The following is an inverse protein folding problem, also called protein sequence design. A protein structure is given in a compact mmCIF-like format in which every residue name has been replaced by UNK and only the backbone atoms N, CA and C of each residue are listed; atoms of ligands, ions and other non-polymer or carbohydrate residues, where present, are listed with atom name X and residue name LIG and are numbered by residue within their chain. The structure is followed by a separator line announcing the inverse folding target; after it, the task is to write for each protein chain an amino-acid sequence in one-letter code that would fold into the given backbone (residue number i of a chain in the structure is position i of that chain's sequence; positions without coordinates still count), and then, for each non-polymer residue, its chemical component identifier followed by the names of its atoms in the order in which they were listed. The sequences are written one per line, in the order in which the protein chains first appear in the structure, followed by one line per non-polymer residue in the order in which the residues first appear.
data_IF_996004121705
#
_entry.id   IF_996004121705
#
_cell.length_a   1.000
_cell.length_b   1.000
_cell.length_c   1.000
_cell.angle_alpha   90.00
_cell.angle_beta   90.00
_cell.angle_gamma   90.00
#
_symmetry.space_group_name_H-M   'P 1'
#
loop_
_entity.id
_entity.type
_entity.pdbx_description
1 polymer ?
#
# COMPACT_ATOMS: atom_id res chain seq x y z
N UNK A 1 -14.55 -20.57 7.02
CA UNK A 1 -13.57 -21.40 6.70
C UNK A 1 -11.53 -21.05 6.23
N UNK A 2 -11.18 -21.48 7.03
CA UNK A 2 -9.36 -21.30 6.59
C UNK A 2 -9.22 -21.14 4.89
N UNK A 3 -8.61 -20.42 4.49
CA UNK A 3 -8.49 -20.79 3.06
C UNK A 3 -7.26 -20.90 2.25
N UNK A 4 -6.85 -20.89 1.35
CA UNK A 4 -5.49 -21.08 0.64
C UNK A 4 -5.50 -19.64 0.02
N UNK A 5 -4.66 -18.89 0.42
CA UNK A 5 -4.56 -17.38 -0.63
C UNK A 5 -3.02 -17.40 -0.25
N UNK A 6 -3.38 -16.45 -1.71
CA UNK A 6 -1.83 -16.10 -2.16
C UNK A 6 -1.79 -14.58 -2.23
N UNK A 7 -0.63 -14.08 -1.38
CA UNK A 7 -0.55 -12.32 -1.61
C UNK A 7 0.31 -12.33 -2.40
N UNK A 8 0.22 -11.53 -3.71
CA UNK A 8 1.24 -11.14 -4.57
C UNK A 8 1.72 -9.38 -4.15
N UNK A 9 2.92 -9.50 -3.93
CA UNK A 9 3.66 -8.10 -3.37
C UNK A 9 3.97 -8.25 -2.08
N UNK A 10 3.68 -9.61 -1.54
CA UNK A 10 3.58 -10.06 0.18
C UNK A 10 5.06 -9.55 0.34
N UNK A 11 5.98 -9.44 -0.23
CA UNK A 11 7.29 -8.49 0.54
C UNK A 11 6.91 -6.78 0.63
N UNK A 12 6.07 -6.40 0.27
CA UNK A 12 5.90 -4.74 0.79
C UNK A 12 5.06 -4.85 1.60
N UNK A 13 5.13 -3.81 2.30
CA UNK A 13 5.12 -3.22 3.59
C UNK A 13 3.10 -3.97 3.76
N UNK A 14 2.53 -2.79 2.87
CA UNK A 14 0.78 -3.45 2.47
C UNK A 14 0.81 -5.22 2.64
N UNK A 15 1.26 -5.32 1.79
CA UNK A 15 1.03 -7.33 1.29
C UNK A 15 1.72 -7.48 2.47
N UNK A 16 2.75 -7.65 3.51
CA UNK A 16 3.18 -8.36 4.55
C UNK A 16 2.54 -8.09 5.13
N UNK A 17 1.82 -6.77 5.69
CA UNK A 17 0.90 -6.83 6.75
C UNK A 17 0.02 -7.40 7.03
N UNK A 18 -0.72 -7.55 5.79
CA UNK A 18 -2.09 -8.79 5.01
C UNK A 18 -1.83 -10.29 5.06
N UNK A 19 -0.67 -10.34 4.84
CA UNK A 19 0.10 -11.88 4.66
C UNK A 19 -0.07 -12.54 6.17
N UNK A 20 0.76 -11.72 7.32
CA UNK A 20 0.70 -11.97 8.58
C UNK A 20 -0.72 -11.71 9.61
N UNK A 21 -1.68 -11.16 9.04
CA UNK A 21 -2.55 -11.25 9.70
C UNK A 21 -3.16 -12.13 9.39
N UNK A 22 -3.49 -12.25 7.91
CA UNK A 22 -4.23 -13.45 7.48
C UNK A 22 -4.14 -14.70 7.92
N UNK A 23 -2.64 -14.64 8.08
CA UNK A 23 -1.90 -15.79 8.87
C UNK A 23 -2.56 -16.75 10.25
N UNK A 24 -2.43 -15.21 10.89
CA UNK A 24 -2.89 -14.94 12.23
C UNK A 24 -4.48 -15.72 12.95
N UNK A 25 -5.06 -14.96 11.51
CA UNK A 25 -6.46 -15.51 11.93
C UNK A 25 -6.97 -17.08 10.82
N UNK A 26 -5.42 -18.07 11.02
CA UNK A 26 -6.27 -19.42 10.29
C UNK A 26 -6.13 -20.12 8.59
N UNK A 27 -5.58 -18.55 8.40
CA UNK A 27 -5.87 -18.69 6.85
C UNK A 27 -4.65 -19.38 6.56
N UNK A 28 -3.79 -20.53 5.09
CA UNK A 28 -2.43 -21.38 4.65
C UNK A 28 -2.70 -19.83 3.76
N UNK A 29 -1.59 -19.10 3.93
CA UNK A 29 -0.86 -17.75 3.37
C UNK A 29 0.54 -18.27 2.56
N UNK A 30 0.37 -17.97 1.59
CA UNK A 30 1.73 -17.84 0.35
C UNK A 30 1.54 -16.64 -0.12
N UNK A 31 3.27 -16.20 0.20
CA UNK A 31 3.70 -14.43 -0.34
C UNK A 31 4.07 -14.59 -1.87
N UNK A 32 4.19 -14.39 -2.45
CA UNK A 32 4.71 -14.12 -4.26
C UNK A 32 5.90 -12.89 -4.74
N UNK A 33 6.89 -12.75 -5.29
CA UNK A 33 7.97 -11.81 -5.44
C UNK A 33 8.65 -12.08 -5.81
N UNK A 34 9.38 -11.44 -6.66
CA UNK A 34 10.48 -11.58 -7.51
C UNK A 34 11.81 -11.64 -6.55
N UNK A 35 11.83 -11.23 -5.09
CA UNK A 35 12.82 -11.36 -4.00
C UNK A 35 12.33 -12.13 -3.06
N UNK A 36 12.45 -12.96 -2.44
CA UNK A 36 12.50 -13.62 -0.90
C UNK A 36 12.85 -12.33 0.06
N UNK A 37 11.75 -12.39 1.32
CA UNK A 37 11.47 -11.08 2.02
C UNK A 37 12.71 -11.60 3.06
N UNK A 38 13.57 -10.36 3.37
CA UNK A 38 14.61 -10.58 4.47
C UNK A 38 13.58 -10.05 5.90
N UNK A 39 13.01 -10.57 6.52
CA UNK A 39 12.03 -10.93 7.13
C UNK A 39 11.55 -12.18 8.18
N UNK A 40 12.37 -12.10 9.24
CA UNK A 40 11.66 -13.45 9.89
C UNK A 40 10.59 -14.02 10.08
N UNK A 41 9.73 -13.18 10.43
CA UNK A 41 8.44 -13.31 10.39
C UNK A 41 7.87 -13.89 9.49
N UNK A 42 7.78 -13.14 7.92
CA UNK A 42 7.43 -13.34 6.48
C UNK A 42 8.14 -14.46 6.16
N UNK A 43 9.19 -15.45 6.57
CA UNK A 43 10.06 -16.16 5.84
C UNK A 43 9.40 -17.54 6.53
N UNK A 44 8.20 -17.99 7.30
CA UNK A 44 7.75 -18.41 8.01
C UNK A 44 6.87 -18.76 6.75
N UNK A 45 6.24 -18.22 5.89
CA UNK A 45 5.11 -18.40 5.04
C UNK A 45 6.19 -19.19 3.69
N UNK A 46 5.17 -19.95 3.03
CA UNK A 46 5.50 -20.64 1.58
C UNK A 46 5.39 -19.06 0.39
N UNK A 47 6.96 -19.15 0.08
CA UNK A 47 7.04 -18.58 -1.24
C UNK A 47 7.11 -18.41 -2.61
N UNK A 48 6.27 -17.91 -3.59
CA UNK A 48 6.03 -18.04 -4.94
C UNK A 48 7.61 -17.66 -5.30
N UNK A 49 8.02 -17.21 -5.96
CA UNK A 49 9.49 -16.81 -6.62
C UNK A 49 8.61 -16.68 -7.97
N UNK A 50 8.33 -15.20 -8.23
CA UNK A 50 7.83 -14.79 -9.72
C UNK A 50 7.45 -13.13 -10.16
N UNK A 51 7.30 -12.88 -10.81
CA UNK A 51 6.51 -11.49 -11.16
C UNK A 51 5.21 -11.80 -12.35
N UNK A 52 4.28 -11.25 -11.58
CA UNK A 52 3.05 -11.18 -12.25
C UNK A 52 3.28 -10.46 -14.24
N UNK A 53 4.31 -10.00 -14.17
CA UNK A 53 4.20 -9.22 -15.62
C UNK A 53 5.51 -10.25 -16.42
N UNK A 54 5.87 -11.18 -15.97
CA UNK A 54 7.10 -11.93 -16.28
C UNK A 54 6.17 -13.83 -16.44
N UNK A 55 4.91 -13.69 -16.61
CA UNK A 55 4.36 -14.73 -16.24
C UNK A 55 5.02 -16.06 -15.69
N UNK A 56 5.88 -15.88 -15.01
CA UNK A 56 6.82 -16.79 -14.10
C UNK A 56 6.12 -17.17 -12.73
N UNK A 57 4.89 -16.30 -12.41
CA UNK A 57 3.89 -16.90 -11.70
C UNK A 57 2.93 -18.03 -12.61
N UNK A 58 3.12 -19.51 -12.25
CA UNK A 58 2.57 -20.19 -13.32
C UNK A 58 1.18 -20.30 -13.35
N UNK A 59 0.66 -20.44 -14.01
CA UNK A 59 -1.21 -21.02 -13.94
C UNK A 59 -1.41 -22.61 -13.33
N UNK A 60 -0.63 -23.14 -12.98
CA UNK A 60 -0.47 -24.24 -12.09
C UNK A 60 -0.42 -24.18 -10.34
N UNK A 61 0.87 -22.96 -10.87
CA UNK A 61 0.32 -22.24 -8.85
C UNK A 61 -0.57 -21.47 -8.82
N UNK A 62 -0.78 -21.16 -9.77
CA UNK A 62 -2.26 -19.75 -9.23
C UNK A 62 -3.72 -21.47 -8.79
N UNK A 63 -3.73 -22.57 -9.37
CA UNK A 63 -4.84 -23.51 -9.09
C UNK A 63 -3.99 -23.72 -7.64
N UNK A 64 -3.42 -23.74 -7.21
CA UNK A 64 -3.24 -24.29 -5.29
C UNK A 64 -3.76 -23.02 -4.63
N UNK A 65 -4.53 -21.95 -4.94
CA UNK A 65 -5.13 -21.58 -4.31
C UNK A 65 -7.05 -20.87 -4.22
N UNK A 66 -7.15 -20.72 -2.98
CA UNK A 66 -8.86 -20.05 -3.14
C UNK A 66 -8.71 -18.75 -3.57
N UNK A 67 -8.03 -18.57 -3.07
CA UNK A 67 -8.33 -16.47 -2.91
C UNK A 67 -6.99 -15.91 -3.49
N UNK A 68 -7.02 -14.64 -3.45
CA UNK A 68 -5.91 -13.64 -4.33
C UNK A 68 -6.03 -12.47 -3.14
N UNK A 69 -5.12 -12.07 -2.67
CA UNK A 69 -4.84 -10.74 -2.63
C UNK A 69 -2.91 -9.88 -2.93
N UNK A 70 -3.80 -9.00 -4.17
CA UNK A 70 -2.36 -8.53 -4.82
C UNK A 70 -2.38 -6.95 -4.42
N UNK A 71 -1.15 -6.89 -3.80
CA UNK A 71 -0.27 -5.31 -3.44
C UNK A 71 0.98 -5.00 -4.33
N UNK A 72 0.84 -5.63 -5.28
CA UNK A 72 2.15 -5.67 -6.04
C UNK A 72 1.76 -4.30 -7.04
N UNK A 73 1.15 -2.79 -6.95
CA UNK A 73 1.27 -1.96 -7.63
C UNK A 73 2.51 -1.48 -7.90
N UNK A 74 2.70 -0.80 -9.30
CA UNK A 74 4.32 -0.32 -9.62
C UNK A 74 3.64 1.09 -9.40
N UNK A 75 5.02 2.03 -9.16
CA UNK A 75 5.22 3.43 -9.01
C UNK A 75 6.74 3.46 -9.57
N UNK A 76 6.62 4.90 -9.43
CA UNK A 76 8.12 5.33 -9.90
C UNK A 76 9.20 4.78 -9.18
N UNK A 77 9.11 4.23 -7.99
CA UNK A 77 10.52 3.38 -7.55
C UNK A 77 10.94 2.18 -8.15
N UNK A 78 9.93 1.47 -8.99
CA UNK A 78 9.98 0.26 -9.84
C UNK A 78 9.83 0.61 -11.50
N UNK A 79 10.30 1.80 -12.06
CA UNK A 79 10.83 1.97 -12.90
C UNK A 79 12.12 1.78 -13.49
N UNK A 80 12.46 0.85 -14.71
CA UNK A 80 13.54 0.69 -15.11
C UNK A 80 14.13 1.79 -15.65
N UNK A 81 15.36 2.04 -15.57
CA UNK A 81 16.31 3.29 -15.68
C UNK A 81 16.17 3.62 -17.85
N UNK A 82 15.94 4.96 -18.06
CA UNK A 82 15.96 5.26 -19.35
C UNK A 82 14.10 4.52 -19.76
N UNK A 83 13.67 4.18 -19.01
CA UNK A 83 12.43 3.48 -19.74
C UNK A 83 11.17 4.67 -19.80
N UNK A 84 10.01 5.10 -20.65
CA UNK A 84 9.31 6.08 -20.44
C UNK A 84 8.28 5.71 -19.36
N UNK A 85 8.28 6.52 -18.70
CA UNK A 85 7.13 6.43 -17.01
C UNK A 85 5.69 5.75 -17.50
N UNK A 86 4.99 6.90 -18.79
CA UNK A 86 3.89 6.43 -18.97
C UNK A 86 3.53 5.43 -19.56
N UNK A 87 4.78 4.52 -20.59
CA UNK A 87 4.23 3.37 -21.38
C UNK A 87 4.67 2.55 -20.28
N UNK A 88 5.91 2.23 -19.19
CA UNK A 88 5.80 1.55 -17.94
C UNK A 88 4.98 1.38 -17.50
N UNK A 89 4.09 2.39 -16.88
CA UNK A 89 2.92 2.37 -15.98
C UNK A 89 1.20 1.81 -17.13
N UNK A 90 1.33 1.97 -18.20
CA UNK A 90 0.36 1.65 -18.79
C UNK A 90 0.41 -0.10 -19.37
N UNK A 91 2.05 -0.49 -19.11
CA UNK A 91 1.93 -1.56 -19.09
C UNK A 91 1.84 -2.93 -18.10
N UNK A 92 2.79 -2.13 -17.32
CA UNK A 92 2.55 -2.63 -15.75
C UNK A 92 1.25 -2.79 -15.22
N UNK A 93 0.77 -1.43 -15.13
CA UNK A 93 -0.70 -1.42 -14.11
C UNK A 93 -1.54 -1.83 -14.72
N UNK A 94 -1.76 -0.48 -16.17
CA UNK A 94 -2.92 -0.78 -16.71
C UNK A 94 -3.55 -2.03 -17.52
N UNK A 95 -2.44 -2.92 -18.12
CA UNK A 95 -2.49 -3.64 -18.67
C UNK A 95 -2.15 -5.10 -17.50
N UNK A 96 -1.20 -5.44 -17.14
CA UNK A 96 -0.45 -6.57 -16.52
C UNK A 96 -0.98 -6.85 -15.48
N UNK A 97 -1.61 -5.78 -14.47
CA UNK A 97 -2.18 -6.29 -13.80
C UNK A 97 -3.95 -6.93 -14.09
N UNK A 98 -4.89 -6.12 -14.80
CA UNK A 98 -5.70 -6.87 -14.99
C UNK A 98 -6.06 -8.30 -15.49
N UNK A 99 -4.61 -8.45 -16.62
CA UNK A 99 -4.88 -9.97 -17.22
C UNK A 99 -3.92 -10.78 -15.81
N UNK A 100 -2.91 -10.49 -15.12
CA UNK A 100 -2.79 -11.30 -13.87
C UNK A 100 -4.23 -12.02 -13.29
N UNK A 101 -5.00 -10.91 -12.99
CA UNK A 101 -6.82 -11.08 -12.54
C UNK A 101 -7.51 -12.45 -13.13
N UNK A 102 -7.44 -11.65 -14.51
CA UNK A 102 -8.05 -12.79 -15.35
C UNK A 102 -7.18 -14.26 -15.61
N UNK A 103 -5.85 -14.48 -15.25
CA UNK A 103 -4.87 -15.70 -15.19
C UNK A 103 -5.69 -16.27 -14.12
N UNK A 104 -5.80 -15.62 -12.75
CA UNK A 104 -5.75 -16.06 -11.61
C UNK A 104 -7.58 -16.54 -11.32
N UNK A 105 -8.69 -15.89 -12.67
CA UNK A 105 -10.36 -16.31 -12.49
C UNK A 105 -9.72 -17.45 -13.16
N UNK A 106 -8.84 -17.56 -14.65
CA UNK A 106 -9.04 -19.09 -15.22
C UNK A 106 -8.73 -20.29 -14.36
N UNK A 107 -7.41 -20.13 -13.87
CA UNK A 107 -7.27 -20.81 -13.05
C UNK A 107 -7.73 -21.29 -11.80
N UNK A 108 -8.83 -20.91 -11.25
CA UNK A 108 -10.46 -21.02 -10.34
C UNK A 108 -9.76 -20.67 -8.92
N UNK A 109 -9.37 -19.56 -9.17
CA UNK A 109 -9.36 -18.29 -8.05
C UNK A 109 -11.39 -18.29 -7.90
N UNK A 110 -11.06 -17.80 -6.27
CA UNK A 110 -12.90 -17.57 -6.19
C UNK A 110 -12.74 -16.24 -6.13
N UNK A 111 -11.81 -15.64 -4.68
CA UNK A 111 -11.95 -15.03 -4.03
C UNK A 111 -10.85 -13.85 -4.60
N UNK A 112 -10.92 -12.40 -4.79
CA UNK A 112 -9.98 -11.62 -5.12
C UNK A 112 -10.39 -10.08 -4.52
N UNK A 113 -9.04 -9.75 -3.56
CA UNK A 113 -8.78 -8.45 -3.76
C UNK A 113 -7.82 -7.74 -3.68
N UNK A 114 -7.81 -6.39 -4.65
CA UNK A 114 -6.55 -5.69 -5.38
C UNK A 114 -6.56 -4.35 -4.45
N UNK A 115 -5.42 -4.46 -3.97
CA UNK A 115 -4.93 -3.09 -3.07
C UNK A 115 -4.31 -1.74 -4.64
N UNK A 116 -6.14 -0.94 -4.44
CA UNK A 116 -5.76 0.33 -5.56
C UNK A 116 -4.73 1.25 -4.96
N UNK A 117 -5.32 2.45 -4.96
CA UNK A 117 -4.65 3.75 -5.01
C UNK A 117 -5.92 4.52 -4.80
N UNK A 118 -6.04 5.12 -3.85
CA UNK A 118 -7.34 6.32 -2.78
C UNK A 118 -7.01 7.70 -4.36
N UNK A 119 -5.94 7.81 -4.78
CA UNK A 119 -5.61 9.30 -5.56
C UNK A 119 -6.86 9.51 -6.96
N UNK A 120 -7.19 8.51 -7.56
CA UNK A 120 -7.93 8.17 -8.81
C UNK A 120 -9.64 8.65 -8.47
N UNK A 121 -9.90 8.66 -6.57
CA UNK A 121 -11.08 8.87 -6.42
C UNK A 121 -11.23 9.98 -5.37
N UNK A 122 -9.84 10.41 -4.91
CA UNK A 122 -10.14 12.03 -4.04
C UNK A 122 -9.16 12.98 -5.34
N UNK A 123 -8.42 13.14 -6.51
CA UNK A 123 -8.22 14.19 -6.80
C UNK A 123 -8.05 13.37 -8.30
N UNK A 124 -9.68 13.25 -9.19
CA UNK A 124 -10.17 13.06 -10.00
C UNK A 124 -9.47 13.84 -11.11
N UNK A 125 -9.54 15.39 -11.20
CA UNK A 125 -9.20 16.11 -12.01
C UNK A 125 -7.64 15.83 -12.84
N UNK A 126 -6.53 15.42 -11.03
CA UNK A 126 -5.25 15.02 -11.80
C UNK A 126 -5.65 14.11 -12.86
N UNK A 127 -6.25 12.79 -12.67
CA UNK A 127 -6.04 11.99 -13.24
C UNK A 127 -5.69 11.92 -14.90
N UNK A 128 -5.67 12.81 -15.42
CA UNK A 128 -6.05 12.92 -16.99
C UNK A 128 -4.48 13.31 -17.48
N UNK A 129 -4.28 14.18 -16.60
CA UNK A 129 -2.55 14.67 -16.84
C UNK A 129 -1.65 13.92 -15.99
N UNK A 130 -1.91 12.94 -15.36
CA UNK A 130 -1.03 12.10 -14.22
C UNK A 130 -0.50 10.66 -15.16
N UNK A 131 0.28 9.47 -15.84
CA UNK A 131 0.41 8.62 -15.99
C UNK A 131 0.41 7.82 -15.15
N UNK A 132 0.47 8.15 -13.90
CA UNK A 132 0.50 6.90 -12.70
C UNK A 132 -0.86 7.28 -12.32
N UNK A 133 -1.52 7.86 -12.31
CA UNK A 133 -2.92 8.03 -12.10
C UNK A 133 -3.98 7.54 -12.67
N UNK A 134 -4.27 7.60 -13.88
CA UNK A 134 -4.63 7.03 -15.19
C UNK A 134 -4.60 5.18 -15.11
N UNK A 135 -2.98 4.94 -14.61
CA UNK A 135 -2.69 3.24 -14.40
C UNK A 135 -3.12 2.59 -13.79
N UNK A 136 -3.71 3.43 -12.27
CA UNK A 136 -3.84 3.18 -10.97
C UNK A 136 -5.72 2.83 -11.21
N UNK A 137 -5.97 3.49 -11.85
CA UNK A 137 -7.50 3.66 -12.03
C UNK A 137 -8.18 2.51 -13.14
N UNK A 138 -7.27 2.39 -14.37
CA UNK A 138 -7.70 1.31 -15.40
C UNK A 138 -7.51 0.30 -14.61
N UNK A 139 -5.97 0.02 -13.76
CA UNK A 139 -5.77 -1.52 -13.40
C UNK A 139 -7.00 -1.72 -11.99
N UNK A 140 -7.90 -0.57 -11.74
CA UNK A 140 -8.77 -0.85 -10.56
C UNK A 140 -9.88 -0.90 -11.42
N UNK A 141 -10.63 -1.10 -12.62
CA UNK A 141 -11.62 -0.85 -13.30
C UNK A 141 -11.86 -1.78 -14.29
N UNK A 142 -10.08 -2.21 -14.67
CA UNK A 142 -10.14 -3.50 -15.23
C UNK A 142 -10.44 -4.73 -14.59
N UNK A 143 -9.42 -4.49 -13.11
CA UNK A 143 -10.05 -5.42 -12.16
C UNK A 143 -11.31 -5.85 -11.62
N UNK A 144 -12.01 -4.66 -11.32
CA UNK A 144 -13.57 -5.12 -11.58
C UNK A 144 -14.35 -5.36 -12.21
N UNK A 145 -14.03 -5.35 -13.90
CA UNK A 145 -15.03 -5.39 -14.87
C UNK A 145 -14.47 -7.21 -14.65
N UNK A 146 -13.67 -7.84 -14.08
CA UNK A 146 -13.48 -9.06 -14.20
C UNK A 146 -14.55 -9.94 -13.15
N UNK A 147 -16.15 -9.06 -12.27
CA UNK A 147 -16.47 -9.68 -11.57
C UNK A 147 -17.44 -10.49 -12.22
N UNK A 148 -17.72 -11.78 -11.51
CA UNK A 148 -18.63 -12.62 -12.29
C UNK A 148 -19.19 -13.43 -11.07
N UNK A 149 -20.32 -14.36 -11.44
CA UNK A 149 -20.87 -15.66 -11.21
C UNK A 149 -19.95 -16.49 -9.70
N UNK A 150 -18.70 -17.03 -10.62
CA UNK A 150 -17.40 -17.54 -10.34
C UNK A 150 -16.56 -16.82 -10.03
N UNK A 151 -16.29 -15.60 -9.84
CA UNK A 151 -14.94 -14.95 -9.69
C UNK A 151 -16.03 -13.50 -8.99
N UNK A 152 -15.60 -13.69 -7.07
CA UNK A 152 -15.36 -12.28 -6.73
C UNK A 152 -14.43 -11.77 -6.31
N UNK A 153 -14.56 -10.20 -6.87
CA UNK A 153 -13.32 -9.68 -6.91
C UNK A 153 -13.65 -8.10 -6.52
N UNK A 154 -13.22 -7.55 -5.52
CA UNK A 154 -12.79 -6.02 -5.14
C UNK A 154 -11.78 -5.41 -5.11
N UNK A 155 -11.72 -4.13 -4.83
CA UNK A 155 -10.53 -3.57 -4.85
C UNK A 155 -10.60 -2.49 -3.53
N UNK A 156 -9.61 -1.98 -2.97
CA UNK A 156 -9.42 -1.22 -1.61
C UNK A 156 -8.42 -0.50 -1.71
N UNK A 157 -8.58 0.70 -2.16
CA UNK A 157 -8.18 1.80 -2.06
C UNK A 157 -7.34 2.43 -1.30
N UNK A 158 -5.98 2.57 -1.40
CA UNK A 158 -5.32 2.98 -0.22
C UNK A 158 -5.03 3.77 0.67
N UNK A 159 -5.17 4.38 1.40
CA UNK A 159 -4.58 6.36 1.20
C UNK A 159 -3.45 5.70 1.48
N UNK A 160 -2.44 6.75 2.69
CA UNK A 160 -1.27 6.72 3.23
C UNK A 160 -0.49 5.82 4.33
N UNK A 161 -0.61 4.86 3.80
CA UNK A 161 -0.80 3.25 4.41
C UNK A 161 1.08 3.64 5.53
N UNK A 162 0.80 4.06 7.37
CA UNK A 162 1.95 3.93 8.16
C UNK A 162 1.60 2.45 8.93
N UNK A 163 3.26 2.25 9.57
CA UNK A 163 2.84 1.15 10.23
C UNK A 163 5.02 0.17 9.81
N UNK A 164 4.90 -0.54 10.58
CA UNK A 164 6.01 -1.69 10.31
C UNK A 164 5.73 -2.70 10.07
N UNK A 165 6.27 -3.92 9.68
CA UNK A 165 6.77 -5.12 9.34
C UNK A 165 8.15 -5.48 9.53
N UNK A 166 8.71 -6.65 10.51
CA UNK A 166 10.52 -6.41 10.86
C UNK A 166 11.28 -6.76 9.57
N UNK A 167 11.95 -6.25 8.97
CA UNK A 167 12.68 -7.20 7.69
C UNK A 167 12.48 -6.03 6.79
N UNK A 168 10.92 -5.69 6.69
CA UNK A 168 10.20 -4.94 5.39
C UNK A 168 11.09 -3.69 5.43
N UNK A 169 11.07 -2.82 4.84
CA UNK A 169 11.26 -0.95 4.45
C UNK A 169 10.31 -0.55 3.49
N UNK A 170 9.79 0.33 4.90
CA UNK A 170 8.87 1.39 3.85
C UNK A 170 9.48 2.79 3.57
N UNK A 171 9.84 2.93 2.44
CA UNK A 171 11.18 4.10 1.54
C UNK A 171 10.33 5.46 2.07
N UNK A 172 9.09 6.21 2.43
CA UNK A 172 8.81 7.12 2.56
C UNK A 172 8.22 7.23 4.29
N UNK A 173 8.47 6.43 4.83
CA UNK A 173 8.56 6.31 6.49
C UNK A 173 9.99 6.36 6.67
N UNK A 174 11.12 5.39 6.26
CA UNK A 174 12.10 5.55 6.62
C UNK A 174 13.24 6.76 6.23
N UNK A 175 12.66 7.16 5.00
CA UNK A 175 12.99 9.01 4.87
C UNK A 175 12.55 9.54 5.49
N UNK A 176 11.82 9.46 5.99
CA UNK A 176 11.10 10.96 6.94
C UNK A 176 11.24 10.71 8.29
N UNK A 177 11.75 9.25 8.67
CA UNK A 177 13.01 9.21 10.33
C UNK A 177 14.13 9.58 9.60
N UNK A 178 14.90 9.14 8.96
CA UNK A 178 15.82 9.58 8.53
C UNK A 178 16.25 11.17 8.63
N UNK A 179 15.19 11.89 7.73
CA UNK A 179 15.06 13.27 7.98
C UNK A 179 15.26 14.11 9.19
N UNK A 180 14.07 13.55 10.50
CA UNK A 180 14.03 13.75 11.34
C UNK A 180 15.29 13.49 12.38
N UNK A 181 16.23 12.63 12.18
CA UNK A 181 17.40 11.93 12.91
C UNK A 181 18.37 12.83 12.41
N UNK A 182 18.11 13.89 11.47
CA UNK A 182 19.72 14.55 11.14
C UNK A 182 20.20 13.87 9.82
N UNK A 183 20.06 13.00 9.32
CA UNK A 183 20.96 12.02 8.52
C UNK A 183 20.71 12.95 6.84
N UNK A 184 19.33 13.79 6.30
CA UNK A 184 18.81 14.11 5.32
C UNK A 184 18.95 16.36 5.71
N UNK A 185 19.41 16.70 4.64
CA UNK A 185 18.54 18.43 4.60
C UNK A 185 19.72 18.99 5.37
N UNK A 186 20.58 18.91 5.79
CA UNK A 186 22.08 19.56 5.98
C UNK A 186 22.25 20.34 7.63
N UNK A 187 21.33 20.03 8.42
CA UNK A 187 21.21 20.44 9.92
C UNK A 187 20.68 21.39 10.03
N UNK A 188 19.96 22.03 9.49
CA UNK A 188 18.57 23.04 9.50
C UNK A 188 17.86 22.70 10.67
N UNK A 189 16.68 23.98 10.82
CA UNK A 189 15.68 23.39 11.47
C UNK A 189 14.73 22.69 10.61
N UNK A 190 14.17 21.51 11.57
CA UNK A 190 13.11 20.54 11.04
C UNK A 190 12.16 21.53 10.63
N UNK A 191 11.97 20.85 9.07
CA UNK A 191 10.28 21.61 8.79
C UNK A 191 9.65 20.46 7.49
N UNK A 192 8.71 21.13 6.98
CA UNK A 192 7.75 19.89 6.47
C UNK A 192 7.19 20.64 5.30
N UNK A 193 6.36 20.01 3.86
CA UNK A 193 5.96 20.37 3.09
C UNK A 193 4.30 20.99 3.96
N UNK A 194 3.64 22.04 3.33
CA UNK A 194 2.33 22.19 3.70
C UNK A 194 1.31 21.38 2.75
N UNK A 195 0.15 20.72 3.60
CA UNK A 195 -0.58 20.32 2.86
C UNK A 195 -0.77 18.75 4.02
N UNK A 196 -1.73 17.30 3.72
CA UNK A 196 -2.15 16.51 3.99
C UNK A 196 -2.22 15.37 3.56
N UNK A 197 -2.61 14.15 4.46
CA UNK A 197 -3.47 13.19 3.81
C UNK A 197 -4.43 12.33 4.53
N UNK A 198 -5.20 11.51 3.93
CA UNK A 198 -5.48 11.04 5.13
C UNK A 198 -4.62 9.42 5.15
N UNK A 199 -4.77 9.21 6.73
CA UNK A 199 -3.50 7.76 7.10
C UNK A 199 -4.23 6.59 7.62
N UNK A 200 -3.68 5.86 7.39
CA UNK A 200 -4.38 5.04 7.89
C UNK A 200 -2.63 3.22 8.36
N UNK A 201 -3.16 2.75 9.15
CA UNK A 201 -2.51 2.22 9.69
C UNK A 201 -2.41 0.72 8.87
N UNK A 202 -1.54 -0.09 9.33
CA UNK A 202 -1.01 -1.15 7.86
C UNK A 202 -2.04 -1.86 8.86
N UNK A 203 -2.22 -2.00 9.87
CA UNK A 203 -3.17 -3.23 10.78
C UNK A 203 -4.54 -3.28 10.41
N UNK A 204 -5.13 -1.82 10.69
CA UNK A 204 -6.61 -1.27 9.87
C UNK A 204 -6.39 -1.82 8.29
N UNK A 205 -5.21 -1.68 7.78
CA UNK A 205 -5.59 -1.87 6.24
C UNK A 205 -5.41 -3.65 6.25
N UNK A 206 -4.74 -4.41 7.26
CA UNK A 206 -5.18 -5.60 6.85
C UNK A 206 -6.46 -6.55 7.29
N UNK A 207 -6.88 -5.64 8.11
CA UNK A 207 -8.00 -6.34 9.05
C UNK A 207 -9.27 -5.41 7.40
N UNK A 208 -9.22 -4.46 6.71
CA UNK A 208 -9.99 -4.33 5.66
C UNK A 208 -9.69 -5.36 4.30
N UNK A 209 -8.61 -6.12 4.50
CA UNK A 209 -8.53 -6.84 3.22
C UNK A 209 -9.08 -7.87 3.65
N UNK A 210 -9.03 -8.27 4.88
CA UNK A 210 -9.40 -9.90 5.53
C UNK A 210 -11.43 -9.67 5.08
N UNK A 211 -11.73 -8.56 5.77
CA UNK A 211 -13.48 -7.76 5.79
C UNK A 211 -13.57 -8.12 4.17
N UNK A 212 -12.66 -7.68 3.63
CA UNK A 212 -13.22 -7.71 1.52
C UNK A 212 -13.15 -8.68 1.48
N UNK A 213 -12.00 -9.64 1.26
CA UNK A 213 -12.17 -11.23 1.09
C UNK A 213 -13.11 -11.86 1.95
N UNK A 214 -14.08 -11.52 2.90
CA UNK A 214 -15.15 -12.50 3.67
C UNK A 214 -16.71 -11.54 2.81
N UNK A 215 -16.78 -10.25 3.09
CA UNK A 215 -17.75 -9.53 3.02
C UNK A 215 -17.89 -8.24 2.02
N UNK A 216 -16.74 -8.44 1.15
CA UNK A 216 -16.91 -7.23 -0.40
C UNK A 216 -17.71 -7.49 -0.71
N UNK A 217 -18.32 -6.63 -1.67
CA UNK A 217 -19.49 -6.92 -3.03
C UNK A 217 -18.45 -7.17 -3.89
N UNK A 218 -19.12 -7.95 -4.99
CA UNK A 218 -18.58 -8.74 -5.95
C UNK A 218 -18.36 -7.15 -7.06
N UNK A 219 -17.20 -6.86 -7.58
CA UNK A 219 -17.29 -5.60 -8.30
C UNK A 219 -17.30 -4.29 -7.53
N UNK A 220 -17.41 -4.09 -6.63
CA UNK A 220 -17.32 -3.32 -5.77
C UNK A 220 -15.34 -2.06 -5.75
N UNK A 221 -15.57 -1.11 -5.84
CA UNK A 221 -14.13 -0.16 -5.21
C UNK A 221 -14.17 0.40 -3.83
N UNK A 222 -13.90 0.22 -3.28
CA UNK A 222 -13.82 0.93 -1.64
C UNK A 222 -12.44 2.14 -1.79
N UNK A 223 -12.96 2.91 -0.84
CA UNK A 223 -12.52 4.00 -0.95
C UNK A 223 -12.03 3.91 0.76
N UNK A 224 -10.77 3.37 1.45
CA UNK A 224 -10.93 2.93 2.76
C UNK A 224 -9.65 3.74 3.26
N UNK A 225 -9.59 4.32 4.90
CA UNK A 225 -9.22 5.54 5.10
C UNK A 225 -9.34 5.33 6.51
N UNK A 226 -8.65 6.39 7.51
CA UNK A 226 -8.75 6.34 8.82
C UNK A 226 -8.30 7.77 9.29
N UNK A 227 -7.11 8.44 9.51
CA UNK A 227 -6.85 9.32 9.89
C UNK A 227 -6.63 10.58 8.69
N UNK A 228 -7.29 12.01 9.23
CA UNK A 228 -6.90 13.35 8.36
C UNK A 228 -5.46 14.29 8.54
N UNK A 229 -4.67 13.76 8.44
CA UNK A 229 -3.56 14.71 9.37
C UNK A 229 -2.75 15.36 8.14
N UNK A 230 -2.28 16.57 8.31
CA UNK A 230 -1.42 17.30 7.82
C UNK A 230 -0.07 16.50 7.84
N UNK A 231 1.02 16.69 7.19
CA UNK A 231 2.19 16.41 7.05
C UNK A 231 2.95 16.55 7.85
N UNK A 232 3.15 18.25 8.75
CA UNK A 232 3.74 18.76 10.00
C UNK A 232 2.99 17.87 11.13
N UNK A 233 1.60 17.25 11.27
CA UNK A 233 1.13 17.00 12.07
C UNK A 233 2.43 15.33 12.53
N UNK A 234 1.79 15.03 11.08
CA UNK A 234 2.56 13.19 11.15
C UNK A 234 4.05 13.75 11.53
N UNK A 235 4.77 14.31 11.43
CA UNK A 235 5.84 14.28 11.74
C UNK A 235 6.17 14.94 12.79
N UNK A 236 5.25 15.93 13.65
CA UNK A 236 5.29 16.04 15.21
C UNK A 236 5.45 14.82 15.68
N UNK A 237 4.10 13.85 15.46
CA UNK A 237 3.93 12.73 15.99
C UNK A 237 4.95 11.47 16.24
N UNK A 238 5.65 11.78 14.72
CA UNK A 238 7.21 10.96 14.56
C UNK A 238 7.94 11.77 15.75
N UNK A 239 8.14 13.14 15.83
CA UNK A 239 9.40 13.30 17.10
C UNK A 239 8.82 13.23 18.01
N UNK A 240 7.70 13.53 18.65
CA UNK A 240 7.23 12.61 20.51
C UNK A 240 7.75 11.36 20.17
N UNK A 241 7.80 10.10 19.11
CA UNK A 241 7.49 9.00 19.56
C UNK A 241 9.29 8.69 19.46
N UNK A 242 9.93 9.39 18.58
CA UNK A 242 11.33 9.49 18.32
C UNK A 242 12.08 10.41 19.89
N UNK A 243 11.78 10.98 20.65
CA UNK A 243 11.95 11.47 21.55
C UNK A 243 13.02 13.12 21.73
N UNK A 244 12.29 13.72 19.90
CA UNK A 244 13.20 14.57 19.14
C UNK A 244 12.36 15.83 20.00
N UNK A 245 13.20 17.08 20.45
CA UNK A 245 12.43 17.54 20.94
C UNK A 245 11.77 19.21 19.90
N UNK A 246 11.02 20.09 19.65
CA UNK A 246 11.08 20.87 19.12
C UNK A 246 9.55 20.87 18.27
N UNK A 247 9.49 21.52 17.28
CA UNK A 247 8.07 22.02 16.07
C UNK A 247 8.85 21.81 15.04
N UNK A 248 7.68 21.16 13.95
CA UNK A 248 8.10 21.09 12.91
C UNK A 248 7.26 22.65 12.27
N UNK A 249 8.79 23.61 11.27
CA UNK A 249 8.50 24.87 10.87
C UNK A 249 7.15 24.11 9.25
N UNK A 250 6.47 25.07 8.60
CA UNK A 250 5.80 24.68 7.45
C UNK A 250 6.33 25.36 6.46
N UNK A 251 6.56 24.89 5.44
CA UNK A 251 7.77 25.46 4.09
C UNK A 251 7.19 25.47 2.91
N UNK A 252 6.65 26.06 1.98
CA UNK A 252 6.28 25.52 0.69
C UNK A 252 8.09 25.34 -0.34
N UNK A 253 8.53 24.57 -0.22
CA UNK A 253 9.49 23.98 -1.20
C UNK A 253 9.98 22.43 -1.08
N UNK A 254 10.47 21.97 -1.88
CA UNK A 254 10.67 20.87 -2.45
C UNK A 254 11.40 19.97 -1.04
N UNK A 255 10.70 18.90 -0.55
CA UNK A 255 11.64 18.27 0.66
C UNK A 255 11.99 16.97 0.81
N UNK A 256 13.62 16.70 1.14
CA UNK A 256 14.26 16.06 0.50
C UNK A 256 13.87 14.59 0.89
N UNK A 257 12.84 13.94 2.35
CA UNK A 257 12.22 13.35 2.75
C UNK A 257 10.84 12.44 1.76
N UNK A 258 10.31 13.58 1.14
CA UNK A 258 8.81 13.68 0.12
C UNK A 258 8.82 14.70 -0.93
N UNK A 259 9.89 14.63 -1.49
CA UNK A 259 10.16 15.54 -3.01
C UNK A 259 8.80 14.83 -4.15
N UNK A 260 8.53 16.45 -4.93
CA UNK A 260 7.12 16.78 -5.15
C UNK A 260 6.67 15.84 -6.88
N UNK A 261 7.71 14.87 -7.04
CA UNK A 261 7.26 13.64 -7.96
C UNK A 261 6.59 12.65 -7.38
N UNK A 262 6.21 12.19 -6.32
CA UNK A 262 5.42 11.53 -5.46
C UNK A 262 4.45 12.14 -4.50
N UNK A 263 4.09 13.05 -5.09
CA UNK A 263 3.14 14.12 -4.51
C UNK A 263 1.74 14.23 -5.42
N UNK A 264 1.27 13.25 -5.85
CA UNK A 264 0.42 13.37 -7.15
C UNK A 264 -0.78 14.15 -7.18
N UNK A 265 -0.83 14.43 -6.01
CA UNK A 265 -2.01 15.82 -5.48
C UNK A 265 -1.57 17.30 -5.76
N UNK A 266 -0.17 16.80 -5.82
CA UNK A 266 0.43 18.21 -5.93
C UNK A 266 1.07 18.94 -4.21
N UNK A 267 2.18 19.01 -4.20
CA UNK A 267 2.80 20.03 -3.03
C UNK A 267 1.86 21.00 -2.65
N UNK A 268 1.22 20.74 -1.06
CA UNK A 268 0.56 21.89 -0.93
C UNK A 268 -0.85 21.28 -0.49
N UNK A 269 -1.36 20.50 -1.36
CA UNK A 269 -2.47 19.46 -1.63
C UNK A 269 -3.06 19.30 -0.42
N UNK A 270 -4.02 18.96 0.53
CA UNK A 270 -4.77 18.36 1.49
C UNK A 270 -5.79 17.03 0.99
N UNK A 271 -4.96 16.19 1.26
CA UNK A 271 -6.08 14.85 0.58
C UNK A 271 -6.86 14.53 2.10
N UNK A 272 -7.68 14.78 2.50
CA UNK A 272 -8.89 14.78 3.61
C UNK A 272 -10.41 13.81 2.70
N UNK A 273 -10.64 12.87 3.51
CA UNK A 273 -11.95 12.62 3.29
C UNK A 273 -12.21 11.56 4.25
N UNK A 274 -13.73 11.64 4.36
CA UNK A 274 -14.34 10.47 5.73
C UNK A 274 -15.13 9.35 4.84
N UNK A 275 -14.26 7.84 5.81
CA UNK A 275 -15.04 6.66 4.98
C UNK A 275 -15.98 6.46 5.21
N UNK A 276 -16.59 5.88 3.77
CA UNK A 276 -18.44 5.35 4.14
C UNK A 276 -18.80 4.41 5.15
N UNK A 277 -19.97 5.10 5.87
CA UNK A 277 -20.13 4.21 7.03
C UNK A 277 -20.81 2.93 6.49
N UNK A 278 -21.33 2.33 5.82
CA UNK A 278 -21.59 1.08 5.38
C UNK A 278 -20.60 0.35 4.76
N UNK A 279 -19.51 0.97 4.19
CA UNK A 279 -18.10 0.30 3.89
C UNK A 279 -17.54 -0.14 5.49
N UNK A 280 -17.95 0.77 6.30
CA UNK A 280 -16.80 0.78 7.76
C UNK A 280 -17.85 -0.09 8.37
N UNK A 281 -19.18 -0.55 7.98
CA UNK A 281 -20.08 -1.57 8.51
C UNK A 281 -19.65 -2.57 8.03
N UNK A 282 -19.27 -2.58 6.74
CA UNK A 282 -19.22 -4.00 5.85
C UNK A 282 -17.53 -4.55 6.20
N UNK A 283 -16.86 -3.81 6.24
CA UNK A 283 -15.49 -4.39 5.83
C UNK A 283 -14.77 -4.71 7.70
N UNK A 284 -15.46 -3.77 9.08
CA UNK A 284 -14.78 -3.76 10.20
C UNK A 284 -13.64 -3.83 10.05
N UNK A 285 -13.08 -2.82 9.71
CA UNK A 285 -11.63 -2.51 10.46
C UNK A 285 -11.60 -1.13 11.21
N UNK A 286 -10.52 -1.54 12.48
CA UNK A 286 -10.68 -0.61 13.09
C UNK A 286 -10.55 0.66 12.42
N UNK A 287 -10.88 1.69 13.69
CA UNK A 287 -10.56 3.38 13.39
C UNK A 287 -9.77 3.99 14.32
N UNK A 288 -8.95 4.96 14.34
CA UNK A 288 -8.43 6.06 15.02
C UNK A 288 -7.13 5.40 15.22
N UNK A 289 -6.44 3.81 14.89
CA UNK A 289 -5.50 3.46 15.02
C UNK A 289 -3.74 3.95 14.48
N UNK A 290 -4.00 5.01 13.43
CA UNK A 290 -3.28 5.39 13.04
C UNK A 290 -1.51 6.14 13.70
N UNK A 291 -2.43 6.65 15.17
CA UNK A 291 -1.53 7.00 16.47
C UNK A 291 -0.47 6.25 16.41
N UNK A 292 -1.14 5.33 16.66
CA UNK A 292 -0.99 3.84 17.97
C UNK A 292 0.68 3.45 16.56
N UNK A 293 0.05 3.57 15.37
CA UNK A 293 1.06 2.80 14.52
C UNK A 293 2.39 3.86 14.31
N UNK A 294 1.97 5.51 14.45
CA UNK A 294 3.36 5.60 14.39
C UNK A 294 4.53 5.64 15.68
N UNK A 295 3.28 5.36 17.05
CA UNK A 295 4.39 5.17 18.45
C UNK A 295 5.25 4.18 18.08
N UNK A 296 4.55 3.14 17.07
CA UNK A 296 5.43 1.41 17.68
C UNK A 296 5.91 1.64 16.12
N UNK A 297 6.08 2.15 15.26
CA UNK A 297 7.07 2.15 14.25
C UNK A 297 8.28 2.94 13.88
N UNK A 298 8.19 4.12 14.62
CA UNK A 298 9.33 5.38 14.75
C UNK A 298 10.67 4.45 15.70
N UNK A 299 10.58 3.70 16.61
CA UNK A 299 11.84 3.19 17.35
C UNK A 299 12.14 2.17 16.35
N UNK A 300 11.00 1.36 15.41
CA UNK A 300 11.35 0.19 14.74
C UNK A 300 12.87 0.94 13.60
N UNK A 301 12.52 2.52 12.98
CA UNK A 301 13.01 2.68 11.69
C UNK A 301 13.84 3.21 12.40
N UNK A 302 14.14 3.90 13.77
CA UNK A 302 15.16 4.52 14.62
C UNK A 302 16.46 3.76 14.37
N UNK A 303 16.06 2.01 14.52
CA UNK A 303 17.13 1.43 14.99
C UNK A 303 17.55 1.03 13.20
N UNK A 304 16.83 1.17 12.43
CA UNK A 304 17.41 0.76 11.00
C UNK A 304 18.28 1.79 10.39
N UNK A 305 17.70 3.01 10.88
CA UNK A 305 18.69 4.33 10.80
C UNK A 305 19.85 4.18 11.20
N UNK A 306 20.30 4.03 11.93
CA UNK A 306 21.60 3.52 13.36
C UNK A 306 22.46 2.44 12.30
N UNK A 307 21.63 1.72 12.50
CA UNK A 307 22.59 0.48 11.82
C UNK A 307 22.98 0.60 10.27
N UNK A 308 22.72 1.32 9.57
CA UNK A 308 22.87 1.52 8.34
C UNK A 308 24.30 2.94 7.70
#
# INVERSE_FOLDING_TARGET
MARKILVVGGAGLIGAGAALHLAEHGHAVSIAGRTPPNSKALSKLPFVRGSFLEDDITDAQLRGFDSLVFAAGNDVRQLPPGEDEAAYFHRANSIGVPAFFARAKDAGIADAVYVGSYYSYVVPERVAASGYLRSRQAADDGVRALAGPDFKVCSLNAPFTIGYVEGVIALPIDASVRYLLGQYGGGGPRWMIPGGANFMSILSYAEAVEGALERGENGKGYLVGDENWSFAHYCELLMDALGIPGKIEVRDAEHPSMPDFGLYAGRGATVAYEPDPDMLTRLRYRRHDAERAVREMAPYYRKLAEAA
#
